data_IF_692309592244
#
_entry.id   IF_692309592244
#
_cell.length_a   1.000
_cell.length_b   1.000
_cell.length_c   1.000
_cell.angle_alpha   90.00
_cell.angle_beta   90.00
_cell.angle_gamma   90.00
#
_symmetry.space_group_name_H-M   'P 1'
#
loop_
_entity.id
_entity.type
_entity.pdbx_description
1 polymer ?
#
# COMPACT_ATOMS: atom_id res chain seq x y z
N UNK A 1 12.44 -1.89 -14.36
CA UNK A 1 12.04 -2.66 -13.76
C UNK A 1 10.51 -2.97 -14.14
N UNK A 2 10.31 -4.49 -14.40
CA UNK A 2 8.73 -4.72 -15.23
C UNK A 2 7.91 -5.09 -13.81
N UNK A 3 7.09 -3.97 -13.64
CA UNK A 3 6.34 -4.34 -12.55
C UNK A 3 5.34 -5.39 -13.42
N UNK A 4 5.52 -6.96 -12.80
CA UNK A 4 3.92 -7.35 -13.06
C UNK A 4 2.66 -6.84 -13.45
N UNK A 5 1.41 -7.69 -13.86
CA UNK A 5 -0.02 -7.46 -13.91
C UNK A 5 -0.25 -7.75 -12.30
N UNK A 6 -1.05 -6.72 -11.91
CA UNK A 6 -1.33 -6.61 -10.19
C UNK A 6 -2.78 -6.35 -9.95
N UNK A 7 -3.40 -6.63 -9.63
CA UNK A 7 -4.87 -5.80 -8.86
C UNK A 7 -4.64 -5.38 -7.98
N UNK A 8 -5.06 -3.68 -7.68
CA UNK A 8 -4.86 -2.93 -6.25
C UNK A 8 -6.12 -2.49 -5.84
N UNK A 9 -5.81 -2.19 -4.38
CA UNK A 9 -7.12 -1.76 -4.10
C UNK A 9 -6.26 -0.05 -3.61
N UNK A 10 -7.92 0.94 -3.45
CA UNK A 10 -6.83 1.86 -2.81
C UNK A 10 -6.86 2.18 -1.14
N UNK A 11 -5.79 2.30 -0.53
CA UNK A 11 -5.64 2.88 0.56
C UNK A 11 -5.88 4.16 1.34
N UNK A 12 -7.16 4.08 2.10
CA UNK A 12 -8.16 5.45 2.50
C UNK A 12 -7.80 5.94 4.12
N UNK A 13 -7.71 6.87 4.71
CA UNK A 13 -8.08 6.87 5.89
C UNK A 13 -9.03 6.73 6.84
N UNK A 14 -9.29 6.24 7.55
CA UNK A 14 -11.05 5.93 8.00
C UNK A 14 -11.61 7.20 8.61
N UNK A 15 -10.94 7.96 9.08
CA UNK A 15 -10.91 9.15 9.79
C UNK A 15 -11.78 10.54 8.43
N UNK A 16 -10.49 10.50 7.38
CA UNK A 16 -11.42 11.59 6.53
C UNK A 16 -11.18 11.06 5.51
N UNK A 17 -11.29 10.04 5.03
CA UNK A 17 -11.34 9.12 3.79
C UNK A 17 -10.47 9.61 2.54
N UNK A 18 -9.55 10.73 2.90
CA UNK A 18 -8.34 10.75 1.73
C UNK A 18 -8.04 9.36 1.46
N UNK A 19 -7.87 9.18 0.31
CA UNK A 19 -6.49 7.95 -0.04
C UNK A 19 -5.13 8.65 0.24
N UNK A 20 -4.64 7.50 0.61
CA UNK A 20 -3.09 7.62 1.34
C UNK A 20 -2.08 6.71 0.09
N UNK A 21 -2.40 5.72 -0.47
CA UNK A 21 -1.89 4.69 -1.62
C UNK A 21 -3.03 4.19 -1.89
N UNK A 22 -2.46 2.81 -1.54
CA UNK A 22 -2.58 1.38 -2.47
C UNK A 22 -2.06 0.14 -1.99
N UNK A 23 -2.79 -1.07 -2.31
CA UNK A 23 -2.71 -2.65 -1.61
C UNK A 23 -2.74 -3.20 -2.95
N UNK A 24 -1.56 -4.61 -2.53
CA UNK A 24 -1.48 -5.40 -3.77
C UNK A 24 -2.50 -6.42 -3.39
N UNK A 25 -4.02 -6.85 -4.20
CA UNK A 25 -4.53 -7.67 -3.89
C UNK A 25 -4.16 -8.88 -4.15
N UNK A 26 -4.05 -8.78 -5.50
CA UNK A 26 -3.30 -10.18 -6.19
C UNK A 26 -2.15 -9.91 -7.10
N UNK A 27 -1.41 -10.69 -7.39
CA UNK A 27 -0.16 -10.82 -8.27
C UNK A 27 -0.31 -11.63 -9.50
N UNK A 28 -0.94 -11.65 -10.91
CA UNK A 28 -0.58 -12.71 -11.88
C UNK A 28 0.47 -12.98 -11.65
N UNK A 29 1.60 -13.16 -11.61
CA UNK A 29 2.63 -14.00 -11.50
C UNK A 29 2.70 -14.83 -10.02
N UNK A 30 3.35 -15.41 -10.00
CA UNK A 30 3.59 -16.27 -8.67
C UNK A 30 5.21 -16.14 -8.00
N UNK A 31 5.61 -15.47 -8.85
CA UNK A 31 7.04 -14.74 -8.53
C UNK A 31 6.74 -13.74 -7.52
N UNK A 32 5.82 -12.93 -7.76
CA UNK A 32 5.18 -11.64 -7.60
C UNK A 32 4.37 -11.39 -6.41
N UNK A 33 3.96 -12.79 -5.86
CA UNK A 33 2.87 -12.88 -4.82
C UNK A 33 3.12 -12.36 -3.62
N UNK A 34 4.75 -12.34 -3.22
CA UNK A 34 5.52 -11.61 -1.67
C UNK A 34 4.85 -10.50 -1.62
N UNK A 35 3.84 -9.61 -2.59
CA UNK A 35 3.70 -8.07 -2.33
C UNK A 35 2.46 -8.47 -2.44
N UNK A 36 1.26 -9.42 -2.25
CA UNK A 36 0.38 -9.60 -1.99
C UNK A 36 -0.18 -9.03 -0.33
N UNK A 37 -1.07 -8.35 -0.13
CA UNK A 37 -1.53 -7.78 1.08
C UNK A 37 -0.05 -6.65 1.84
N UNK A 38 1.12 -5.98 0.67
CA UNK A 38 1.76 -5.07 1.25
C UNK A 38 1.50 -3.96 0.89
N UNK A 39 1.70 -2.58 1.13
CA UNK A 39 0.74 -1.43 1.18
C UNK A 39 1.87 -0.51 0.65
N UNK A 40 1.89 -0.13 -0.41
CA UNK A 40 2.51 1.77 -0.46
C UNK A 40 1.60 3.05 -0.32
N UNK A 41 2.42 3.65 0.71
CA UNK A 41 1.75 4.96 1.09
C UNK A 41 2.80 5.98 0.41
N UNK A 42 1.97 7.16 -0.19
CA UNK A 42 2.34 8.26 -0.26
C UNK A 42 3.00 9.13 0.49
N UNK A 43 4.35 9.15 -0.12
CA UNK A 43 5.01 10.26 1.35
C UNK A 43 4.41 11.23 1.40
N UNK A 44 3.71 12.18 0.29
CA UNK A 44 3.28 13.61 -0.09
C UNK A 44 1.84 13.53 0.91
N UNK A 45 1.20 12.81 1.19
CA UNK A 45 -0.09 11.91 1.79
C UNK A 45 -0.39 11.55 3.34
N UNK A 46 0.96 10.83 3.78
CA UNK A 46 1.47 10.76 5.18
C UNK A 46 2.53 11.76 6.04
N UNK A 47 2.55 11.48 7.09
CA UNK A 47 3.65 12.28 8.36
C UNK A 47 4.07 11.18 9.01
N UNK A 48 5.46 10.87 8.73
CA UNK A 48 6.38 10.11 9.78
C UNK A 48 6.27 10.61 11.27
N UNK A 49 5.91 10.12 12.17
CA UNK A 49 6.14 10.26 13.46
C UNK A 49 6.78 9.02 14.52
N UNK A 50 7.74 9.70 15.22
CA UNK A 50 8.38 8.66 16.37
C UNK A 50 7.35 7.97 16.97
N UNK A 51 7.53 6.50 16.89
CA UNK A 51 6.69 5.75 17.60
C UNK A 51 5.70 6.34 19.41
N UNK A 52 4.86 5.57 20.11
CA UNK A 52 4.77 5.81 21.07
C UNK A 52 5.58 4.71 21.76
N UNK A 53 6.43 5.62 23.17
CA UNK A 53 6.98 4.67 24.16
C UNK A 53 5.94 3.86 24.70
N UNK A 54 6.50 2.76 24.94
CA UNK A 54 5.80 1.54 25.78
C UNK A 54 5.46 2.01 26.77
#
# INVERSE_FOLDING_TARGET
MLTGRHMVRDVSCKTCNSKLGWIYEFATEDSQRYKEGRVILERALVRESEGFEE
#
